data_IF_332347582867
#
_entry.id   IF_332347582867
#
_cell.length_a   1.000
_cell.length_b   1.000
_cell.length_c   1.000
_cell.angle_alpha   90.00
_cell.angle_beta   90.00
_cell.angle_gamma   90.00
#
_symmetry.space_group_name_H-M   'P 1'
#
loop_
_entity.id
_entity.type
_entity.pdbx_description
1 polymer ?
#
# COMPACT_ATOMS: atom_id res chain seq x y z
N UNK A 1 -10.66 10.98 3.48
CA UNK A 1 -9.39 10.35 4.37
C UNK A 1 -8.26 9.87 3.17
N UNK A 2 -7.12 9.97 3.17
CA UNK A 2 -6.33 9.37 2.48
C UNK A 2 -4.92 8.51 2.95
N UNK A 3 -4.46 7.82 2.35
CA UNK A 3 -3.42 6.91 3.07
C UNK A 3 -2.15 7.51 2.56
N UNK A 4 -0.96 6.67 3.68
CA UNK A 4 0.22 7.15 3.52
C UNK A 4 1.36 6.52 2.01
N UNK A 5 0.76 5.63 1.43
CA UNK A 5 1.28 4.38 0.73
C UNK A 5 1.64 5.24 -0.94
N UNK A 6 0.50 6.57 -1.06
CA UNK A 6 0.45 6.79 -2.31
C UNK A 6 -0.18 8.36 -2.24
N UNK A 7 0.37 8.79 -0.90
CA UNK A 7 -0.97 10.14 -0.44
C UNK A 7 -0.87 11.25 -1.47
N UNK A 8 0.04 11.62 -2.83
CA UNK A 8 -0.42 12.64 -3.52
C UNK A 8 -0.89 12.12 -4.39
N UNK A 9 -1.08 10.79 -5.11
CA UNK A 9 -1.97 10.62 -6.35
C UNK A 9 -3.38 10.47 -5.62
N UNK A 10 -3.55 9.68 -4.76
CA UNK A 10 -4.94 9.40 -4.04
C UNK A 10 -5.56 11.27 -3.82
N UNK A 11 -4.80 11.71 -3.24
CA UNK A 11 -5.02 13.03 -2.56
C UNK A 11 -5.86 13.77 -3.83
N UNK A 12 -4.52 13.88 -5.15
CA UNK A 12 -4.95 14.25 -6.15
C UNK A 12 -5.76 14.16 -7.07
N UNK A 13 -5.88 12.40 -7.01
CA UNK A 13 -7.57 11.85 -7.50
C UNK A 13 -9.04 12.29 -6.97
N UNK A 14 -8.77 12.30 -5.21
CA UNK A 14 -10.02 13.22 -4.92
C UNK A 14 -10.05 14.74 -4.58
N UNK A 15 -9.11 15.40 -4.92
CA UNK A 15 -9.53 17.06 -5.18
C UNK A 15 -9.75 17.28 -6.65
N UNK A 16 -9.22 16.52 -7.01
CA UNK A 16 -10.05 16.47 -9.39
C UNK A 16 -11.45 16.07 -9.36
N UNK A 17 -11.69 15.04 -9.05
CA UNK A 17 -12.94 14.52 -8.71
C UNK A 17 -13.68 15.59 -7.84
N UNK A 18 -13.70 15.73 -7.02
CA UNK A 18 -14.22 16.94 -6.18
C UNK A 18 -14.46 17.99 -6.45
N UNK A 19 -14.01 18.95 -7.12
CA UNK A 19 -13.26 20.39 -7.95
C UNK A 19 -14.28 20.14 -9.55
N UNK A 20 -13.80 18.96 -9.92
CA UNK A 20 -14.85 18.71 -11.59
C UNK A 20 -16.20 18.47 -11.46
N UNK A 21 -16.69 17.78 -10.08
CA UNK A 21 -18.06 18.37 -9.80
C UNK A 21 -19.01 19.34 -8.85
N UNK A 22 -17.96 20.61 -8.87
CA UNK A 22 -18.33 21.39 -8.34
C UNK A 22 -18.33 21.58 -6.95
N UNK A 23 -17.92 20.32 -6.22
CA UNK A 23 -18.01 20.09 -4.56
C UNK A 23 -17.07 20.99 -4.18
N UNK A 24 -16.73 21.26 -2.87
CA UNK A 24 -15.77 21.26 -1.84
C UNK A 24 -15.24 20.18 -0.79
N UNK A 25 -13.66 19.91 -0.78
CA UNK A 25 -13.62 18.96 0.27
C UNK A 25 -12.61 19.73 1.36
N UNK A 26 -12.81 18.62 2.59
CA UNK A 26 -11.79 18.27 3.87
C UNK A 26 -11.15 16.90 3.69
N UNK A 27 -9.77 17.14 3.63
CA UNK A 27 -8.63 16.25 2.96
C UNK A 27 -7.96 16.36 3.82
N UNK A 28 -8.20 14.82 4.76
CA UNK A 28 -7.57 14.55 6.12
C UNK A 28 -6.36 13.29 5.37
N UNK A 29 -5.13 13.73 5.07
CA UNK A 29 -4.09 12.91 4.82
C UNK A 29 -3.24 12.09 6.09
N UNK A 30 -2.59 10.58 5.91
CA UNK A 30 -2.32 10.08 7.07
C UNK A 30 -1.07 11.20 7.67
N UNK A 31 -1.31 11.38 9.17
CA UNK A 31 0.04 11.76 10.06
C UNK A 31 1.06 11.70 9.11
N UNK A 32 1.91 10.22 8.68
CA UNK A 32 3.10 9.58 8.57
C UNK A 32 3.34 10.14 7.05
N UNK A 33 1.92 10.97 6.20
CA UNK A 33 2.91 11.69 5.07
C UNK A 33 2.08 12.59 4.23
N UNK A 34 1.93 13.83 5.02
CA UNK A 34 1.12 14.62 5.13
C UNK A 34 1.64 15.62 4.12
N UNK A 35 2.96 16.17 4.17
CA UNK A 35 3.68 16.94 3.78
C UNK A 35 3.56 17.36 1.99
N UNK A 36 3.88 16.49 1.09
CA UNK A 36 3.57 16.41 -0.06
C UNK A 36 1.97 16.91 -0.44
N UNK A 37 1.28 16.47 0.45
CA UNK A 37 -0.43 17.25 0.33
C UNK A 37 -0.67 18.27 0.40
N UNK A 38 0.07 18.77 1.58
CA UNK A 38 0.11 19.93 1.97
C UNK A 38 0.63 21.28 0.90
N UNK A 39 2.05 20.54 0.41
CA UNK A 39 2.32 21.24 -0.53
C UNK A 39 1.50 21.51 -2.19
N UNK A 40 0.49 20.27 -2.36
CA UNK A 40 -0.46 20.26 -3.64
C UNK A 40 -1.30 21.00 -3.14
N UNK A 41 -2.15 21.12 -2.25
CA UNK A 41 -2.94 22.52 -1.96
C UNK A 41 -2.18 23.62 -2.31
N UNK A 42 -0.88 23.95 -1.32
CA UNK A 42 -0.57 25.67 -1.76
C UNK A 42 -0.73 25.71 -3.23
N UNK A 43 0.04 24.94 -4.15
CA UNK A 43 0.41 24.65 -5.46
C UNK A 43 -1.26 25.80 -6.04
N UNK A 44 -2.18 24.63 -5.64
CA UNK A 44 -3.17 24.97 -6.43
C UNK A 44 -3.60 26.04 -5.85
N UNK A 45 -4.13 26.72 -4.64
CA UNK A 45 -3.83 27.87 -4.35
C UNK A 45 -3.44 29.17 -5.17
N UNK A 46 -2.01 29.00 -5.29
CA UNK A 46 -1.15 29.87 -5.90
C UNK A 46 -1.41 30.08 -7.65
N UNK A 47 -2.17 28.84 -8.37
CA UNK A 47 -2.95 29.27 -9.67
C UNK A 47 -4.10 29.33 -9.87
N UNK A 48 -4.98 29.53 -8.64
CA UNK A 48 -6.52 30.54 -8.35
C UNK A 48 -7.30 29.41 -7.90
N UNK A 49 -7.23 28.60 -7.57
CA UNK A 49 -8.45 28.01 -6.85
C UNK A 49 -8.59 28.90 -5.78
N UNK A 50 -10.22 29.02 -5.76
CA UNK A 50 -10.60 29.75 -4.70
C UNK A 50 -10.57 29.34 -2.98
N UNK A 51 -10.11 29.83 -2.11
CA UNK A 51 -10.10 29.73 -0.77
C UNK A 51 -11.14 28.83 -0.42
N UNK A 52 -10.75 27.64 0.31
CA UNK A 52 -12.02 27.11 1.34
C UNK A 52 -12.82 26.14 0.47
N UNK A 53 -12.62 25.69 -1.01
CA UNK A 53 -12.43 25.11 -2.05
C UNK A 53 -12.15 23.79 -1.57
N UNK A 54 -10.50 23.10 -1.31
CA UNK A 54 -9.88 22.70 -0.81
C UNK A 54 -9.60 22.77 0.42
N UNK A 55 -9.91 22.25 1.40
CA UNK A 55 -9.08 22.39 2.76
C UNK A 55 -8.49 21.42 3.50
N UNK A 56 -7.45 21.38 4.02
CA UNK A 56 -6.91 19.68 4.70
C UNK A 56 -6.97 20.32 6.16
N UNK A 57 -6.52 18.88 7.10
CA UNK A 57 -7.12 19.03 8.25
C UNK A 57 -6.00 18.37 8.69
N UNK A 58 -4.94 18.46 9.41
CA UNK A 58 -3.72 17.42 9.54
C UNK A 58 -4.47 16.64 11.37
N UNK A 59 -4.00 15.57 11.59
CA UNK A 59 -3.75 14.78 12.74
C UNK A 59 -3.92 13.50 13.22
N UNK A 60 -4.08 12.72 13.85
CA UNK A 60 -4.73 11.58 14.24
C UNK A 60 -5.83 10.91 13.89
N UNK A 61 -5.75 9.92 13.12
CA UNK A 61 -7.12 8.98 12.48
C UNK A 61 -7.58 9.02 13.98
N UNK A 62 -7.48 8.65 15.09
CA UNK A 62 -8.40 8.70 16.40
C UNK A 62 -9.22 9.44 16.81
N UNK A 63 -8.04 10.85 16.66
CA UNK A 63 -8.53 12.05 17.22
C UNK A 63 -9.45 13.07 15.78
N UNK A 64 -8.24 13.33 14.58
CA UNK A 64 -8.99 14.55 13.73
C UNK A 64 -9.72 13.86 13.15
N UNK A 65 -9.69 12.41 12.58
CA UNK A 65 -10.17 11.58 11.75
C UNK A 65 -11.89 11.49 12.07
N UNK A 66 -11.93 10.89 13.76
CA UNK A 66 -13.13 10.61 14.05
C UNK A 66 -14.24 12.16 14.46
N UNK A 67 -13.31 12.70 14.56
CA UNK A 67 -13.82 14.60 14.81
C UNK A 67 -15.16 14.47 12.88
N UNK A 68 -13.85 14.63 12.04
CA UNK A 68 -14.18 14.80 10.62
C UNK A 68 -15.31 13.61 10.57
N UNK A 69 -15.24 12.76 10.98
CA UNK A 69 -16.14 11.49 10.37
C UNK A 69 -17.81 12.11 10.82
N UNK A 70 -17.57 12.69 12.01
CA UNK A 70 -19.05 12.85 12.70
C UNK A 70 -19.46 14.19 12.68
N UNK A 71 -18.41 14.97 12.00
CA UNK A 71 -18.68 16.79 11.49
C UNK A 71 -20.00 16.91 10.55
N UNK A 72 -21.08 17.94 11.59
CA UNK A 72 -22.28 18.16 10.57
C UNK A 72 -22.02 19.23 9.19
N UNK A 73 -22.87 18.60 8.02
CA UNK A 73 -22.25 19.27 6.94
C UNK A 73 -21.63 18.59 5.76
N UNK A 74 -21.16 17.86 6.48
CA UNK A 74 -20.54 16.41 5.67
C UNK A 74 -21.25 15.57 4.65
N UNK A 75 -21.71 16.05 3.32
CA UNK A 75 -22.35 15.25 2.71
C UNK A 75 -22.16 13.64 2.41
N UNK A 76 -20.70 13.95 2.10
CA UNK A 76 -20.01 12.25 1.62
C UNK A 76 -19.27 12.13 2.21
N UNK A 77 -18.22 10.72 2.68
CA UNK A 77 -17.23 10.65 3.08
C UNK A 77 -16.42 9.40 1.93
N UNK A 78 -15.51 9.70 1.49
CA UNK A 78 -14.57 8.54 1.20
C UNK A 78 -13.31 8.16 1.65
N UNK A 79 -12.83 6.84 1.53
CA UNK A 79 -11.74 6.86 2.89
C UNK A 79 -10.94 5.56 1.89
N UNK A 80 -10.11 6.00 1.87
CA UNK A 80 -9.04 4.47 1.27
C UNK A 80 -7.77 4.15 2.71
N UNK A 81 -8.32 3.01 2.74
CA UNK A 81 -7.48 2.36 4.57
C UNK A 81 -7.71 1.21 4.66
N UNK A 82 -7.74 0.99 6.12
CA UNK A 82 -7.79 -0.63 6.61
C UNK A 82 -9.31 -0.96 6.68
N UNK A 83 -9.89 -2.22 6.74
CA UNK A 83 -10.94 -2.28 6.86
C UNK A 83 -11.33 -2.08 8.74
N UNK A 84 -10.34 -2.21 9.35
CA UNK A 84 -11.05 -1.88 10.93
C UNK A 84 -11.22 -0.14 11.11
N UNK A 85 -10.69 0.41 10.10
CA UNK A 85 -11.21 2.18 9.71
C UNK A 85 -12.59 2.52 9.11
N UNK A 86 -12.32 1.86 8.05
CA UNK A 86 -13.48 1.95 7.36
C UNK A 86 -15.15 1.40 8.51
N UNK A 87 -15.07 0.10 9.17
CA UNK A 87 -16.24 -0.10 10.12
C UNK A 87 -16.01 1.17 10.90
N UNK A 88 -15.20 1.59 11.12
CA UNK A 88 -15.35 2.99 12.60
C UNK A 88 -15.95 3.86 11.86
N UNK A 89 -15.40 4.10 10.38
CA UNK A 89 -16.05 5.71 9.65
C UNK A 89 -17.32 5.14 9.44
N UNK A 90 -17.72 4.12 9.46
CA UNK A 90 -19.04 3.18 8.69
C UNK A 90 -20.21 3.76 10.03
N UNK A 91 -19.74 3.05 11.29
CA UNK A 91 -20.53 3.31 12.01
C UNK A 91 -20.52 4.82 12.71
N UNK A 92 -19.80 6.02 12.55
CA UNK A 92 -20.02 7.28 12.43
C UNK A 92 -20.90 7.76 11.38
N UNK A 93 -20.99 7.61 10.20
CA UNK A 93 -21.32 8.25 9.31
C UNK A 93 -22.96 7.47 9.34
N UNK A 94 -23.45 6.63 9.82
CA UNK A 94 -24.62 5.84 9.93
C UNK A 94 -25.16 6.83 10.87
N UNK A 95 -25.09 7.47 11.66
CA UNK A 95 -25.54 8.27 12.97
C UNK A 95 -26.22 9.69 12.06
N UNK A 96 -25.49 9.81 11.01
CA UNK A 96 -25.83 11.15 10.08
C UNK A 96 -26.63 11.12 8.69
N UNK A 97 -26.60 9.64 8.67
CA UNK A 97 -27.22 8.85 7.13
C UNK A 97 -25.84 8.90 5.75
N UNK A 98 -24.82 9.49 6.32
CA UNK A 98 -23.81 10.33 5.04
C UNK A 98 -23.31 9.06 4.29
N UNK A 99 -23.57 9.24 3.21
CA UNK A 99 -22.74 8.11 2.36
C UNK A 99 -21.66 8.22 2.00
N UNK A 100 -20.94 6.47 2.32
CA UNK A 100 -19.65 6.66 2.48
C UNK A 100 -19.28 5.57 1.39
N UNK A 101 -17.68 5.95 0.76
CA UNK A 101 -17.03 5.04 -0.27
C UNK A 101 -15.68 4.70 0.42
N UNK A 102 -16.10 3.32 0.49
CA UNK A 102 -14.42 2.88 0.78
C UNK A 102 -13.47 2.25 -0.39
N UNK A 103 -11.98 2.38 -0.28
CA UNK A 103 -11.16 1.82 -1.51
C UNK A 103 -10.37 1.17 -0.01
N UNK A 104 -10.56 -0.63 0.14
CA UNK A 104 -10.05 -0.93 1.20
C UNK A 104 -8.51 -2.01 0.89
N UNK A 105 -8.51 -2.96 1.67
CA UNK A 105 -7.42 -3.90 1.76
C UNK A 105 -7.44 -5.03 0.74
N UNK A 106 -6.35 -5.39 0.18
CA UNK A 106 -6.59 -6.44 -1.27
C UNK A 106 -5.56 -7.65 -1.03
N UNK A 107 -5.43 -8.65 -1.80
CA UNK A 107 -4.30 -9.46 -1.84
C UNK A 107 -4.29 -10.01 -3.22
N UNK A 108 -3.81 -9.09 -4.40
CA UNK A 108 -4.40 -9.65 -5.70
C UNK A 108 -3.27 -10.90 -6.22
N UNK A 109 -3.87 -11.35 -6.88
CA UNK A 109 -3.45 -12.62 -7.53
C UNK A 109 -2.88 -12.36 -8.95
N UNK A 110 -1.77 -12.36 -9.07
CA UNK A 110 -0.67 -12.61 -9.81
C UNK A 110 -0.85 -14.12 -10.98
N UNK A 111 -1.55 -14.31 -12.34
CA UNK A 111 -1.63 -15.93 -12.76
C UNK A 111 -0.55 -15.75 -13.89
N UNK A 112 0.02 -16.64 -13.95
CA UNK A 112 1.08 -17.31 -15.14
C UNK A 112 0.74 -18.50 -14.83
N UNK A 113 0.47 -18.46 -17.08
CA UNK A 113 0.14 -19.51 -17.21
C UNK A 113 1.18 -19.93 -18.11
N UNK A 114 1.15 -21.41 -18.90
CA UNK A 114 2.68 -21.97 -19.39
C UNK A 114 2.96 -21.07 -20.80
N UNK A 115 1.65 -20.61 -21.72
CA UNK A 115 1.99 -19.49 -23.05
C UNK A 115 2.75 -18.23 -22.49
N UNK A 116 2.69 -18.15 -21.66
CA UNK A 116 3.51 -16.94 -20.71
C UNK A 116 4.39 -16.30 -21.35
N UNK A 117 5.23 -15.28 -22.04
CA UNK A 117 6.82 -15.03 -22.12
C UNK A 117 7.07 -14.58 -20.60
N UNK A 118 7.89 -15.86 -20.24
CA UNK A 118 8.72 -16.06 -18.65
C UNK A 118 9.15 -14.58 -18.50
N UNK A 119 10.55 -14.41 -19.45
CA UNK A 119 10.84 -13.18 -19.28
C UNK A 119 10.12 -11.76 -18.84
N UNK A 120 8.65 -10.88 -19.43
CA UNK A 120 8.49 -10.32 -19.37
C UNK A 120 7.19 -10.79 -18.14
N UNK A 121 7.28 -11.69 -18.06
CA UNK A 121 5.94 -12.16 -16.97
C UNK A 121 6.89 -12.36 -15.61
N UNK A 122 8.11 -12.69 -15.34
CA UNK A 122 8.85 -11.79 -14.07
C UNK A 122 9.24 -10.65 -13.83
N UNK A 123 9.50 -9.94 -14.93
CA UNK A 123 10.02 -8.36 -15.08
C UNK A 123 8.04 -7.35 -14.55
N UNK A 124 7.32 -8.12 -15.04
CA UNK A 124 6.18 -7.68 -14.40
C UNK A 124 5.56 -7.82 -13.10
N UNK A 125 6.14 -9.36 -12.76
CA UNK A 125 5.52 -9.97 -11.23
C UNK A 125 6.46 -8.94 -10.72
N UNK A 126 7.84 -8.73 -10.48
CA UNK A 126 8.62 -8.47 -9.91
C UNK A 126 8.19 -6.49 -9.65
N UNK A 127 7.95 -5.88 -10.51
CA UNK A 127 7.35 -4.47 -10.80
C UNK A 127 5.97 -4.43 -10.12
N UNK A 128 5.24 -5.63 -9.71
CA UNK A 128 4.14 -5.64 -9.24
C UNK A 128 3.91 -6.20 -7.51
N UNK A 129 4.95 -7.22 -7.62
CA UNK A 129 5.20 -7.17 -6.02
C UNK A 129 5.80 -6.43 -5.38
N UNK A 130 6.72 -6.05 -5.53
CA UNK A 130 7.88 -4.73 -4.92
C UNK A 130 7.75 -3.63 -5.36
N UNK A 131 7.15 -3.05 -6.00
CA UNK A 131 6.80 -1.75 -6.52
C UNK A 131 6.20 -0.93 -5.04
N UNK A 132 7.11 0.14 -5.07
CA UNK A 132 6.67 1.26 -3.73
C UNK A 132 7.07 0.43 -2.20
N UNK A 133 7.93 -0.74 -2.51
CA UNK A 133 8.43 -1.89 -1.53
C UNK A 133 7.35 -2.81 -0.84
N UNK A 134 6.48 -3.06 -1.80
CA UNK A 134 5.31 -3.58 -1.82
C UNK A 134 4.08 -3.10 -0.70
N UNK A 135 4.22 -1.33 -0.71
CA UNK A 135 3.35 -1.29 -0.07
C UNK A 135 2.13 -0.52 -1.23
N UNK A 136 1.17 -1.15 -1.96
CA UNK A 136 0.66 -0.77 -2.63
C UNK A 136 -0.52 -1.89 -2.62
N UNK A 137 -1.95 -1.22 -2.32
CA UNK A 137 -2.81 -2.04 -2.21
C UNK A 137 -3.63 -3.16 -3.87
N UNK A 138 -2.82 -2.75 -4.62
CA UNK A 138 -3.03 -3.61 -5.90
C UNK A 138 -1.86 -4.10 -5.97
N UNK A 139 -0.83 -4.37 -5.56
CA UNK A 139 0.01 -5.23 -5.52
C UNK A 139 -0.14 -6.77 -5.53
N UNK A 140 0.04 -7.35 -6.73
CA UNK A 140 0.24 -8.94 -7.55
C UNK A 140 1.24 -9.42 -5.75
N UNK A 141 1.04 -9.36 -4.89
CA UNK A 141 1.74 -9.93 -3.39
C UNK A 141 1.08 -11.51 -3.58
N UNK A 142 0.68 -12.07 -4.72
CA UNK A 142 0.11 -13.84 -4.29
C UNK A 142 0.67 -14.27 -6.05
N UNK A 143 1.89 -15.01 -6.60
CA UNK A 143 1.65 -15.45 -7.75
C UNK A 143 1.58 -16.92 -7.58
N UNK A 144 0.52 -17.16 -8.42
CA UNK A 144 0.01 -18.26 -9.06
C UNK A 144 0.65 -19.02 -10.08
N UNK A 145 1.28 -20.20 -10.05
CA UNK A 145 2.06 -20.17 -11.80
C UNK A 145 1.78 -21.77 -11.98
N UNK A 146 1.22 -22.14 -13.17
CA UNK A 146 0.56 -22.96 -13.67
C UNK A 146 1.97 -24.46 -13.52
N UNK A 147 1.77 -25.42 -13.13
CA UNK A 147 2.57 -26.12 -12.68
C UNK A 147 3.64 -26.77 -13.66
N UNK A 148 3.33 -27.14 -14.57
CA UNK A 148 4.43 -27.44 -15.24
C UNK A 148 5.62 -26.74 -15.80
N UNK A 149 5.06 -25.07 -15.00
CA UNK A 149 6.28 -24.12 -15.33
C UNK A 149 6.88 -23.95 -14.26
N UNK A 150 6.11 -24.23 -13.11
CA UNK A 150 6.62 -23.80 -11.80
C UNK A 150 7.79 -23.39 -11.32
N UNK A 151 8.49 -24.44 -11.11
CA UNK A 151 10.02 -24.78 -10.80
C UNK A 151 10.92 -23.43 -11.85
N UNK A 152 10.55 -23.64 -13.23
CA UNK A 152 11.61 -22.49 -13.70
C UNK A 152 10.94 -20.85 -13.70
N UNK A 153 10.14 -20.88 -13.12
CA UNK A 153 9.48 -19.77 -12.89
C UNK A 153 10.23 -18.92 -11.33
N UNK A 154 10.01 -20.09 -10.59
CA UNK A 154 10.41 -19.85 -9.40
C UNK A 154 11.89 -19.55 -9.32
N UNK A 155 12.81 -20.14 -9.91
CA UNK A 155 14.27 -20.20 -9.89
C UNK A 155 14.45 -19.24 -10.69
N UNK A 156 14.32 -18.51 -11.89
CA UNK A 156 14.41 -17.61 -12.76
C UNK A 156 13.79 -15.92 -11.65
N UNK A 157 12.50 -16.54 -10.96
CA UNK A 157 11.77 -15.11 -10.11
C UNK A 157 13.22 -14.84 -9.37
N UNK A 158 13.06 -16.13 -8.22
CA UNK A 158 14.04 -15.72 -7.13
C UNK A 158 15.60 -15.30 -6.88
N UNK A 159 16.35 -15.75 -8.57
CA UNK A 159 17.65 -15.31 -8.80
C UNK A 159 17.56 -13.71 -9.10
N UNK A 160 16.25 -12.99 -10.05
CA UNK A 160 15.80 -11.87 -10.55
C UNK A 160 15.76 -11.03 -9.01
N UNK A 161 14.86 -11.31 -7.71
CA UNK A 161 14.62 -10.82 -6.64
C UNK A 161 15.89 -10.24 -6.17
N UNK A 162 16.88 -11.54 -5.78
CA UNK A 162 18.16 -11.39 -5.43
C UNK A 162 18.67 -10.06 -5.42
N UNK A 163 19.06 -9.98 -6.65
CA UNK A 163 19.82 -8.45 -7.40
C UNK A 163 19.21 -7.02 -7.57
N UNK A 164 17.70 -7.47 -7.02
CA UNK A 164 17.16 -6.14 -6.41
C UNK A 164 17.63 -5.55 -5.37
N UNK A 165 17.91 -3.64 -6.04
CA UNK A 165 19.03 -2.79 -5.29
C UNK A 165 18.02 -2.37 -4.50
N UNK A 166 18.63 -2.54 -3.05
CA UNK A 166 17.44 -2.15 -1.79
C UNK A 166 18.30 -0.76 -1.56
N UNK A 167 17.82 0.39 -1.22
CA UNK A 167 18.27 1.32 -0.64
C UNK A 167 17.74 2.85 -0.55
N UNK A 168 18.72 3.70 -0.66
CA UNK A 168 18.63 5.08 -0.41
C UNK A 168 17.32 5.60 -1.39
N UNK A 169 16.12 5.94 -1.20
CA UNK A 169 15.13 5.97 -2.31
C UNK A 169 15.08 7.17 -3.22
N UNK A 170 16.83 8.19 -2.40
CA UNK A 170 16.81 9.23 -3.28
C UNK A 170 18.09 8.77 -4.42
N UNK A 171 18.81 7.70 -4.08
CA UNK A 171 18.92 7.07 -5.14
C UNK A 171 18.53 6.82 -6.34
N UNK A 172 18.93 6.80 -7.61
CA UNK A 172 18.18 6.50 -8.75
C UNK A 172 17.97 4.88 -9.21
N UNK A 173 19.12 4.59 -8.94
CA UNK A 173 19.53 2.85 -8.80
C UNK A 173 18.56 1.65 -7.37
N UNK A 174 18.13 2.63 -6.54
CA UNK A 174 17.67 1.94 -6.15
C UNK A 174 15.85 1.32 -6.58
N UNK A 175 15.57 0.62 -6.55
CA UNK A 175 14.67 -0.46 -7.10
C UNK A 175 13.51 -0.21 -5.64
N UNK A 176 14.28 -1.10 -4.48
CA UNK A 176 13.33 -1.33 -3.42
C UNK A 176 13.60 0.25 -1.96
N UNK A 177 13.04 0.42 -1.52
CA UNK A 177 13.11 1.80 -0.46
C UNK A 177 12.41 0.81 0.71
N UNK A 178 12.85 1.34 1.65
CA UNK A 178 12.23 1.33 3.15
C UNK A 178 10.60 1.25 3.43
N UNK A 179 10.54 0.72 4.20
CA UNK A 179 9.21 0.83 4.99
C UNK A 179 8.90 2.42 5.71
N UNK A 180 7.42 2.61 5.39
CA UNK A 180 7.37 4.09 5.65
C UNK A 180 7.54 4.25 7.36
N UNK A 181 7.27 3.40 8.06
CA UNK A 181 7.76 3.99 9.52
C UNK A 181 7.71 2.70 10.27
N UNK A 182 8.23 2.71 11.44
CA UNK A 182 8.86 1.71 12.65
C UNK A 182 7.56 0.23 12.16
N UNK A 183 6.82 1.14 12.83
CA UNK A 183 5.56 0.04 13.12
C UNK A 183 4.93 -0.98 11.90
N UNK A 184 5.42 -0.61 10.89
CA UNK A 184 4.48 -0.93 9.80
C UNK A 184 6.25 -1.91 9.15
N UNK A 185 6.81 -1.86 9.42
CA UNK A 185 8.20 -2.53 9.44
C UNK A 185 7.87 -4.08 10.44
N UNK A 186 7.60 -3.46 11.36
CA UNK A 186 7.70 -4.56 12.65
C UNK A 186 6.27 -5.36 12.27
N UNK A 187 5.09 -4.52 11.61
CA UNK A 187 4.18 -5.76 11.37
C UNK A 187 4.69 -6.59 10.14
N UNK A 188 5.47 -6.38 9.20
CA UNK A 188 6.12 -6.95 7.72
C UNK A 188 6.75 -8.30 8.63
N UNK A 189 7.37 -7.91 9.59
CA UNK A 189 8.42 -8.83 10.57
C UNK A 189 7.34 -9.81 11.25
N UNK A 190 6.77 -9.35 11.66
CA UNK A 190 5.64 -10.81 12.70
C UNK A 190 5.38 -11.28 11.57
N UNK A 191 4.66 -10.88 10.16
CA UNK A 191 4.55 -12.19 9.12
C UNK A 191 5.80 -12.81 8.66
N UNK A 192 7.18 -12.75 9.13
CA UNK A 192 8.31 -13.85 8.92
C UNK A 192 8.32 -14.58 10.31
N UNK A 193 7.64 -14.42 11.07
CA UNK A 193 7.81 -15.25 12.40
C UNK A 193 6.96 -16.37 12.21
N UNK A 194 5.54 -15.29 11.57
CA UNK A 194 4.41 -16.38 11.60
C UNK A 194 4.98 -17.10 10.35
N UNK A 195 4.91 -16.97 9.42
CA UNK A 195 5.55 -17.91 8.47
C UNK A 195 6.00 -19.29 9.06
N UNK A 196 6.93 -19.09 9.49
CA UNK A 196 7.95 -20.27 10.44
C UNK A 196 6.94 -21.39 11.11
N UNK A 197 5.93 -21.34 11.61
CA UNK A 197 4.52 -22.06 12.00
C UNK A 197 3.51 -22.35 10.87
N UNK A 198 4.08 -22.63 9.64
CA UNK A 198 3.01 -22.59 8.34
C UNK A 198 3.95 -23.60 7.42
N UNK A 199 3.86 -23.81 6.76
CA UNK A 199 4.24 -24.92 5.58
C UNK A 199 4.19 -23.89 4.47
N UNK A 200 5.09 -22.88 4.65
CA UNK A 200 6.13 -21.55 3.70
C UNK A 200 7.33 -21.91 4.00
N UNK A 201 7.41 -21.84 2.69
CA UNK A 201 9.47 -22.36 2.91
C UNK A 201 9.59 -20.79 2.40
N UNK A 202 10.47 -20.70 3.17
CA UNK A 202 11.43 -19.14 2.31
C UNK A 202 12.69 -19.57 1.25
N UNK A 203 12.13 -19.16 0.42
CA UNK A 203 13.04 -18.81 -0.81
C UNK A 203 14.48 -17.74 -0.94
N UNK A 204 14.12 -16.66 -0.52
CA UNK A 204 15.07 -15.35 -0.11
C UNK A 204 14.22 -14.35 0.72
N UNK A 205 15.65 -13.23 1.23
CA UNK A 205 14.63 -12.38 2.40
C UNK A 205 14.48 -12.88 3.31
N UNK A 206 13.27 -12.32 4.28
CA UNK A 206 12.88 -13.07 4.90
C UNK A 206 13.61 -12.07 6.80
N UNK A 207 13.66 -10.95 6.08
CA UNK A 207 14.94 -10.03 6.96
C UNK A 207 14.58 -8.54 7.24
N UNK A 208 14.51 -8.01 8.41
CA UNK A 208 15.44 -6.29 8.24
C UNK A 208 16.57 -6.36 7.64
N UNK A 209 16.66 -5.24 7.32
CA UNK A 209 18.09 -4.65 6.92
C UNK A 209 18.75 -3.62 7.49
N UNK A 210 19.16 -4.08 8.60
CA UNK A 210 19.81 -2.71 9.58
C UNK A 210 21.20 -2.48 8.96
N UNK A 211 22.19 -3.05 7.96
CA UNK A 211 23.29 -2.88 7.32
C UNK A 211 23.27 -1.50 6.52
N UNK A 212 21.49 -0.82 5.94
CA UNK A 212 21.37 -0.09 5.65
C UNK A 212 21.18 1.20 5.76
N UNK A 213 21.56 1.21 7.29
CA UNK A 213 21.22 2.60 7.72
C UNK A 213 19.95 3.09 8.90
N UNK A 214 19.67 4.00 8.64
CA UNK A 214 18.83 4.73 10.03
C UNK A 214 16.97 4.51 9.28
N UNK A 215 16.85 3.81 8.07
CA UNK A 215 15.54 3.48 7.57
C UNK A 215 14.79 2.46 8.15
N UNK A 216 13.52 1.94 7.68
CA UNK A 216 12.69 0.88 7.62
C UNK A 216 13.27 -0.26 6.76
N UNK A 217 14.24 -1.08 6.45
CA UNK A 217 14.54 -1.79 5.73
C UNK A 217 13.82 -3.16 5.76
N UNK A 218 13.48 -3.38 4.76
CA UNK A 218 13.20 -5.27 4.42
C UNK A 218 13.37 -5.76 3.39
N UNK A 219 14.33 -6.90 3.54
CA UNK A 219 14.41 -7.72 2.37
C UNK A 219 13.43 -8.35 1.09
N UNK A 220 13.87 -7.62 -0.05
CA UNK A 220 12.67 -8.34 -0.81
C UNK A 220 12.61 -10.04 -0.67
N UNK A 221 11.00 -10.56 -0.23
CA UNK A 221 11.08 -11.61 0.39
C UNK A 221 9.71 -12.84 -0.82
N UNK A 222 10.59 -13.68 -0.56
CA UNK A 222 9.81 -14.91 -1.50
C UNK A 222 9.15 -16.28 -0.72
N UNK A 223 8.09 -16.26 -0.40
CA UNK A 223 7.59 -17.68 -0.12
C UNK A 223 7.01 -18.52 -0.82
N UNK A 224 7.31 -20.04 -0.99
CA UNK A 224 6.35 -20.69 -1.75
C UNK A 224 5.54 -21.13 -0.50
N UNK A 225 4.55 -21.03 -0.96
CA UNK A 225 3.39 -21.69 -0.12
C UNK A 225 2.47 -23.00 -0.57
N UNK A 226 2.31 -24.06 -0.41
CA UNK A 226 1.06 -24.60 -1.00
C UNK A 226 -0.28 -24.08 -0.80
N UNK A 227 -0.64 -24.23 0.84
CA UNK A 227 -1.50 -24.03 1.00
C UNK A 227 -2.38 -22.75 0.85
N UNK A 228 -3.50 -22.09 -0.11
CA UNK A 228 -3.32 -20.90 -0.26
C UNK A 228 -5.00 -20.55 1.02
N UNK A 229 -4.57 -21.28 2.55
CA UNK A 229 -5.66 -21.20 3.36
C UNK A 229 -4.52 -20.32 4.38
N UNK A 230 -3.52 -20.27 4.29
CA UNK A 230 -2.14 -19.83 4.72
C UNK A 230 -2.56 -18.21 5.33
N UNK A 231 -2.46 -17.84 6.35
CA UNK A 231 -2.46 -16.49 6.29
C UNK A 231 -1.50 -15.54 5.53
N UNK A 232 -0.50 -16.21 4.92
CA UNK A 232 0.68 -15.56 3.68
C UNK A 232 -0.27 -15.36 2.65
N UNK A 233 -1.09 -16.09 2.20
CA UNK A 233 -2.32 -15.57 1.35
C UNK A 233 -3.66 -15.23 1.17
N UNK A 234 -4.01 -15.31 2.97
CA UNK A 234 -5.32 -14.42 3.01
C UNK A 234 -5.25 -13.24 3.61
N UNK A 235 -3.90 -12.57 4.21
CA UNK A 235 -4.04 -11.07 4.54
C UNK A 235 -2.95 -10.62 3.62
N UNK A 236 -3.42 -9.27 3.73
CA UNK A 236 -2.42 -8.03 3.39
C UNK A 236 -1.35 -8.10 4.33
N UNK A 237 -0.17 -8.50 3.82
CA UNK A 237 1.14 -7.59 4.54
C UNK A 237 1.75 -6.44 4.06
N UNK A 238 1.15 -5.81 3.04
CA UNK A 238 2.23 -4.56 2.46
C UNK A 238 3.11 -4.39 2.92
N UNK A 239 4.14 -5.06 2.45
CA UNK A 239 5.63 -5.22 2.10
C UNK A 239 6.00 -6.03 1.72
N UNK A 240 7.34 -5.62 0.75
CA UNK A 240 8.35 -6.37 0.39
C UNK A 240 8.03 -7.98 -0.01
N UNK A 241 7.06 -8.25 0.23
CA UNK A 241 6.90 -9.66 0.48
C UNK A 241 6.05 -10.65 -0.33
N UNK A 242 6.06 -11.77 -1.12
CA UNK A 242 5.46 -12.63 -2.11
C UNK A 242 4.98 -13.86 -1.45
N UNK A 243 3.84 -14.41 -1.49
CA UNK A 243 3.47 -15.36 -1.66
C UNK A 243 3.05 -16.20 -2.88
#
# INVERSE_FOLDING_TARGET
FTPWNACLALSSMQIASCIAFGNSCVLKPSEFAPLAVLQLVRLLESVGLPTGVVNVVNGRGSVTGAALATAAGVDRISLTGRGDTARKVMAAAAAQLTPVHFELEGNSANIIFDDADIDRAIDGALVSAFGNSGQICIAGSRILVQQNIADRFIDAFVARTKNLQVGDPLDNRTEVGPMAFAQHQQKVLNYFALAENTDATLLTGGRAMPELGGGYFVAPTVFKVLDNNSPLCQEEIFGPVLS
#
